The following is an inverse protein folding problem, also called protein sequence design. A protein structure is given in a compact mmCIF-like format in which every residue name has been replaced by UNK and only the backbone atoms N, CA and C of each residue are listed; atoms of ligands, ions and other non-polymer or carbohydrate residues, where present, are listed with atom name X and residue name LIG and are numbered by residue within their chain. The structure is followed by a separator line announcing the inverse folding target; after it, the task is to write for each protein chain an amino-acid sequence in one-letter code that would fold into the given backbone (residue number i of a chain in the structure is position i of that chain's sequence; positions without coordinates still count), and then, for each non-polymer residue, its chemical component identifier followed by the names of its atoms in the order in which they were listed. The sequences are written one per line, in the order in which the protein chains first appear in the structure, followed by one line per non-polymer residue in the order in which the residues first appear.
data_IF_877765716651
#
_entry.id   IF_877765716651
#
_cell.length_a   1.000
_cell.length_b   1.000
_cell.length_c   1.000
_cell.angle_alpha   90.00
_cell.angle_beta   90.00
_cell.angle_gamma   90.00
#
_symmetry.space_group_name_H-M   'P 1'
#
loop_
_entity.id
_entity.type
_entity.pdbx_description
1 polymer ?
#
# COMPACT_ATOMS: atom_id res chain seq x y z
N UNK A 1 53.16 -25.75 25.81
CA UNK A 1 52.00 -25.81 25.83
C UNK A 1 51.21 -24.50 25.77
N UNK A 2 51.26 -23.55 26.07
CA UNK A 2 50.38 -21.85 26.35
C UNK A 2 50.31 -21.32 24.58
N UNK A 3 51.10 -21.39 24.06
CA UNK A 3 51.20 -20.88 23.03
C UNK A 3 50.31 -21.11 21.60
N UNK A 4 50.10 -22.55 21.49
CA UNK A 4 49.35 -23.33 20.87
C UNK A 4 48.00 -23.06 21.34
N UNK A 5 47.50 -22.71 22.59
CA UNK A 5 46.04 -22.50 23.36
C UNK A 5 45.71 -21.32 22.91
N UNK A 6 46.40 -20.29 23.06
CA UNK A 6 46.20 -19.01 23.17
C UNK A 6 45.97 -19.13 21.39
N UNK A 7 46.67 -19.43 20.51
CA UNK A 7 46.39 -19.41 19.31
C UNK A 7 44.80 -19.84 18.41
N UNK A 8 44.57 -21.21 19.19
CA UNK A 8 43.52 -21.87 19.47
C UNK A 8 42.11 -21.17 19.80
N UNK A 9 42.16 -20.23 20.82
CA UNK A 9 41.10 -19.20 21.36
C UNK A 9 41.00 -17.81 20.74
N UNK A 10 42.03 -17.50 20.03
CA UNK A 10 41.89 -16.68 19.18
C UNK A 10 40.86 -16.75 18.28
N UNK A 11 41.04 -17.96 17.23
CA UNK A 11 40.85 -18.68 16.41
C UNK A 11 39.49 -18.98 16.03
N UNK A 12 38.84 -19.45 17.55
CA UNK A 12 37.24 -19.23 18.13
C UNK A 12 36.34 -18.12 18.56
N UNK A 13 37.03 -16.92 18.95
CA UNK A 13 37.34 -15.90 19.06
C UNK A 13 36.59 -15.33 17.83
N UNK A 14 37.37 -15.42 16.83
CA UNK A 14 37.35 -14.48 15.53
C UNK A 14 36.33 -15.43 15.04
N UNK A 15 35.84 -16.66 14.63
CA UNK A 15 35.08 -17.14 14.50
C UNK A 15 33.63 -17.18 14.92
N UNK A 16 33.88 -16.79 16.12
CA UNK A 16 32.58 -16.52 16.69
C UNK A 16 32.01 -14.91 16.72
N UNK A 17 33.02 -13.83 16.19
CA UNK A 17 32.75 -12.43 15.60
C UNK A 17 32.06 -12.40 14.37
N UNK A 18 32.60 -13.51 13.08
CA UNK A 18 32.13 -13.56 11.86
C UNK A 18 30.69 -14.07 12.18
N UNK A 19 30.11 -15.13 12.92
CA UNK A 19 29.48 -15.79 12.87
C UNK A 19 28.32 -14.41 13.32
N UNK A 20 28.59 -14.00 14.61
CA UNK A 20 27.60 -12.85 14.91
C UNK A 20 27.50 -12.00 14.34
N UNK A 21 28.64 -11.41 13.38
CA UNK A 21 28.44 -9.88 12.01
C UNK A 21 27.26 -10.90 11.62
N UNK A 22 27.81 -11.42 10.66
CA UNK A 22 26.46 -12.58 9.90
C UNK A 22 25.17 -12.40 9.94
N UNK A 23 25.45 -12.90 11.68
CA UNK A 23 23.51 -13.49 12.06
C UNK A 23 23.02 -11.86 12.12
N UNK A 24 23.69 -10.78 12.75
CA UNK A 24 23.43 -9.44 12.84
C UNK A 24 22.85 -9.11 11.16
N UNK A 25 23.66 -9.35 10.70
CA UNK A 25 23.55 -8.72 8.68
C UNK A 25 22.14 -8.88 8.68
N UNK A 26 21.97 -10.37 8.51
CA UNK A 26 21.05 -11.20 8.09
C UNK A 26 19.55 -10.93 8.61
N UNK A 27 19.74 -11.11 10.12
CA UNK A 27 18.62 -9.97 11.14
C UNK A 27 18.23 -8.81 10.27
N UNK A 28 19.16 -7.65 9.95
CA UNK A 28 18.85 -6.40 9.46
C UNK A 28 18.12 -6.70 8.28
N UNK A 29 18.58 -7.78 7.19
CA UNK A 29 17.98 -7.56 5.64
C UNK A 29 16.94 -8.43 6.01
N UNK A 30 16.50 -9.26 6.88
CA UNK A 30 15.25 -9.43 6.94
C UNK A 30 14.45 -8.31 7.97
N UNK A 31 14.84 -7.63 8.77
CA UNK A 31 14.08 -6.52 9.21
C UNK A 31 13.69 -5.57 8.13
N UNK A 32 14.84 -5.06 6.87
CA UNK A 32 14.33 -4.03 6.11
C UNK A 32 13.51 -5.01 5.14
N UNK A 33 13.22 -5.68 4.61
CA UNK A 33 12.61 -6.46 4.09
C UNK A 33 11.23 -6.33 4.61
N UNK A 34 11.02 -7.19 5.29
CA UNK A 34 9.68 -7.31 6.06
C UNK A 34 9.32 -6.16 6.54
N UNK A 35 9.75 -5.01 6.51
CA UNK A 35 9.32 -2.99 6.85
C UNK A 35 8.66 -2.74 5.20
N UNK A 36 9.46 -3.45 4.26
CA UNK A 36 9.53 -2.87 2.80
C UNK A 36 7.96 -3.09 2.50
N UNK A 37 7.94 -4.81 2.89
CA UNK A 37 6.78 -5.64 2.56
C UNK A 37 5.39 -5.09 3.36
N UNK A 38 5.58 -4.54 4.90
CA UNK A 38 4.29 -4.40 5.33
C UNK A 38 3.60 -2.85 4.78
N UNK A 39 5.11 -2.11 4.47
CA UNK A 39 4.83 -0.39 3.72
C UNK A 39 4.24 -0.08 2.67
N UNK A 40 4.91 -1.53 1.86
CA UNK A 40 4.14 -1.87 0.09
C UNK A 40 2.65 -2.38 0.54
N UNK A 41 2.62 -3.14 1.11
CA UNK A 41 1.07 -3.61 1.48
C UNK A 41 0.30 -2.99 1.87
N UNK A 42 0.64 -1.99 3.24
CA UNK A 42 -0.65 -0.62 3.61
C UNK A 42 -0.58 0.81 2.96
N UNK A 43 0.38 1.06 1.60
CA UNK A 43 0.10 2.01 0.69
C UNK A 43 -0.77 1.56 0.15
N UNK A 44 -0.26 0.42 -0.78
CA UNK A 44 -1.08 -0.99 -1.80
C UNK A 44 -3.17 -0.63 -1.20
N UNK A 45 -3.04 -1.19 -0.29
CA UNK A 45 -4.42 -0.81 0.27
C UNK A 45 -5.34 0.08 0.56
N UNK A 46 -4.55 0.99 0.98
CA UNK A 46 -5.05 2.40 1.21
C UNK A 46 -5.24 3.08 -0.23
N UNK A 47 -4.27 3.27 -0.82
CA UNK A 47 -4.35 3.79 -2.44
C UNK A 47 -5.81 2.88 -3.27
N UNK A 48 -5.75 1.66 -3.20
CA UNK A 48 -6.70 1.05 -3.58
C UNK A 48 -7.76 1.29 -2.79
N UNK A 49 -8.00 1.07 -1.75
CA UNK A 49 -9.88 1.46 -1.03
C UNK A 49 -10.16 2.72 -1.32
N UNK A 50 -9.07 4.10 -1.16
CA UNK A 50 -9.45 5.30 -1.76
C UNK A 50 -9.41 5.66 -2.99
N UNK A 51 -8.95 5.01 -4.27
CA UNK A 51 -9.71 4.75 -5.66
C UNK A 51 -11.09 4.57 -5.30
N UNK A 52 -11.32 3.01 -5.12
CA UNK A 52 -12.43 2.26 -4.80
C UNK A 52 -13.56 3.01 -4.18
N UNK A 53 -13.28 3.72 -3.70
CA UNK A 53 -14.40 4.11 -2.65
C UNK A 53 -14.94 6.03 -3.91
N UNK A 54 -13.64 6.44 -4.88
CA UNK A 54 -13.70 7.44 -5.35
C UNK A 54 -14.97 7.23 -6.60
N UNK A 55 -14.24 6.03 -7.00
CA UNK A 55 -15.03 5.15 -8.74
C UNK A 55 -16.63 4.88 -8.10
N UNK A 56 -16.43 4.06 -6.82
CA UNK A 56 -18.00 3.63 -6.30
C UNK A 56 -19.09 4.85 -6.51
N UNK A 57 -18.27 6.00 -5.65
CA UNK A 57 -19.04 7.19 -5.08
C UNK A 57 -19.90 7.95 -6.60
N UNK A 58 -18.58 7.84 -7.71
CA UNK A 58 -18.72 8.40 -8.75
C UNK A 58 -20.05 7.45 -9.80
N UNK A 59 -19.36 6.27 -10.08
CA UNK A 59 -20.52 5.73 -10.73
C UNK A 59 -21.96 5.45 -10.28
N UNK A 60 -22.12 5.47 -8.83
CA UNK A 60 -23.63 5.81 -7.69
C UNK A 60 -24.13 6.98 -8.76
N UNK A 61 -23.67 8.06 -8.59
CA UNK A 61 -23.86 9.28 -8.77
C UNK A 61 -24.60 9.40 -10.44
N UNK A 62 -23.43 8.82 -11.10
CA UNK A 62 -24.01 8.66 -12.51
C UNK A 62 -25.18 7.52 -12.45
N UNK A 63 -25.46 6.46 -12.02
CA UNK A 63 -26.52 5.90 -12.33
C UNK A 63 -27.54 6.72 -11.65
N UNK A 64 -27.29 6.84 -10.32
CA UNK A 64 -28.81 7.96 -9.98
C UNK A 64 -28.91 9.42 -10.84
N UNK A 65 -28.36 10.12 -11.35
CA UNK A 65 -28.51 10.39 -12.68
C UNK A 65 -28.93 10.39 -14.01
N UNK A 66 -28.92 8.91 -14.24
CA UNK A 66 -30.04 8.12 -15.58
C UNK A 66 -30.70 7.76 -15.04
N UNK A 67 -31.17 7.63 -13.87
CA UNK A 67 -32.22 7.33 -13.18
C UNK A 67 -33.30 8.77 -13.65
N UNK A 68 -32.80 9.36 -12.68
CA UNK A 68 -33.55 10.51 -12.76
C UNK A 68 -33.82 11.43 -14.35
N UNK A 69 -32.98 11.24 -15.19
CA UNK A 69 -33.11 11.51 -16.93
C UNK A 69 -34.22 10.54 -17.20
N UNK A 70 -34.27 9.14 -17.26
CA UNK A 70 -35.26 8.31 -17.37
C UNK A 70 -37.07 8.74 -16.47
N UNK A 71 -36.51 9.47 -15.42
CA UNK A 71 -37.74 10.03 -15.02
C UNK A 71 -38.28 11.29 -15.66
N UNK A 72 -37.49 12.25 -16.43
CA UNK A 72 -38.12 13.01 -17.29
C UNK A 72 -37.77 13.85 -16.58
N UNK A 73 -36.94 14.21 -15.39
CA UNK A 73 -36.47 15.35 -14.37
C UNK A 73 -35.73 16.60 -15.39
N UNK A 74 -35.72 17.83 -14.96
CA UNK A 74 -35.13 19.00 -16.00
C UNK A 74 -33.28 18.53 -14.92
N UNK A 75 -32.45 18.96 -16.44
CA UNK A 75 -31.34 18.80 -16.38
C UNK A 75 -30.72 19.83 -14.91
N UNK A 76 -31.69 20.47 -14.40
CA UNK A 76 -30.90 21.76 -13.57
C UNK A 76 -31.06 20.56 -12.09
N UNK A 77 -32.23 19.53 -12.05
CA UNK A 77 -32.62 19.20 -11.20
C UNK A 77 -31.56 17.73 -10.65
N UNK A 78 -31.20 17.58 -12.07
CA UNK A 78 -30.12 16.28 -11.64
C UNK A 78 -28.95 16.85 -11.55
N UNK A 79 -28.58 18.12 -12.05
CA UNK A 79 -27.51 18.79 -11.74
C UNK A 79 -27.36 18.89 -10.06
N UNK A 80 -28.47 19.41 -9.11
CA UNK A 80 -28.33 19.59 -8.03
C UNK A 80 -28.79 18.47 -6.97
N UNK A 81 -29.24 17.28 -7.29
CA UNK A 81 -29.29 16.27 -7.06
C UNK A 81 -27.97 15.33 -7.09
N UNK A 82 -27.27 15.07 -8.07
CA UNK A 82 -26.11 14.22 -8.37
C UNK A 82 -24.28 15.37 -8.28
N UNK A 83 -24.47 16.68 -8.00
CA UNK A 83 -23.21 17.23 -8.43
C UNK A 83 -22.78 16.97 -9.63
N UNK A 84 -23.19 16.49 -10.29
CA UNK A 84 -22.74 16.19 -11.86
C UNK A 84 -22.50 17.39 -12.39
N UNK A 85 -21.81 17.89 -13.51
CA UNK A 85 -21.90 19.12 -14.88
C UNK A 85 -22.80 18.56 -15.43
N UNK A 86 -23.50 19.53 -16.21
CA UNK A 86 -24.29 19.62 -17.52
C UNK A 86 -23.68 18.54 -18.61
N UNK A 87 -22.08 18.48 -19.13
CA UNK A 87 -21.47 17.69 -19.78
C UNK A 87 -21.58 16.42 -19.41
N UNK A 88 -21.38 16.37 -18.06
CA UNK A 88 -21.28 14.92 -17.33
C UNK A 88 -22.71 14.11 -17.62
N UNK A 89 -24.08 14.69 -17.44
CA UNK A 89 -25.28 14.45 -17.73
C UNK A 89 -25.52 14.51 -19.22
N UNK A 90 -24.90 15.10 -20.04
CA UNK A 90 -25.18 14.48 -21.18
C UNK A 90 -24.72 13.44 -22.18
N UNK A 91 -23.52 13.20 -21.26
CA UNK A 91 -22.99 11.99 -21.57
C UNK A 91 -23.34 10.56 -21.75
N UNK A 92 -24.23 10.72 -20.47
CA UNK A 92 -25.48 9.62 -19.91
C UNK A 92 -26.06 9.38 -20.10
#
# INVERSE_FOLDING_TARGET
MAIQELKKINADQELRQILEARSKEAHTRATIIADAEQRGREKGLSQGLSQGLSQGKMEEKKEIARSLKKMGLSLEKIIKATGLSEAEIAKL
#
